data_IF_763319884670
#
_entry.id   IF_763319884670
#
_cell.length_a   1.000
_cell.length_b   1.000
_cell.length_c   1.000
_cell.angle_alpha   90.00
_cell.angle_beta   90.00
_cell.angle_gamma   90.00
#
_symmetry.space_group_name_H-M   'P 1'
#
loop_
_entity.id
_entity.type
_entity.pdbx_description
1 polymer ?
#
# COMPACT_ATOMS: atom_id res chain seq x y z
N UNK A 1 -8.11 1.61 -18.91
CA UNK A 1 -7.22 1.34 -17.40
C UNK A 1 -6.18 0.81 -17.73
N UNK A 2 -5.32 1.53 -16.17
CA UNK A 2 -4.32 1.25 -16.18
C UNK A 2 -3.41 0.10 -15.67
N UNK A 3 -2.10 -0.71 -16.28
CA UNK A 3 -1.90 -1.51 -15.08
C UNK A 3 -0.22 -1.03 -14.72
N UNK A 4 0.03 -1.08 -13.61
CA UNK A 4 1.88 -0.45 -13.18
C UNK A 4 2.70 -2.46 -13.84
N UNK A 5 3.42 -1.44 -15.03
CA UNK A 5 4.54 -2.63 -15.01
C UNK A 5 5.74 -3.02 -14.27
N UNK A 6 6.01 -4.14 -14.00
CA UNK A 6 6.55 -5.24 -12.97
C UNK A 6 7.92 -4.23 -12.98
N UNK A 7 9.20 -4.22 -13.65
CA UNK A 7 10.45 -3.34 -13.95
C UNK A 7 10.16 -2.51 -13.35
N UNK A 8 9.18 -1.54 -13.91
CA UNK A 8 9.12 0.04 -13.13
C UNK A 8 8.55 0.15 -11.97
N UNK A 9 7.91 -0.86 -11.53
CA UNK A 9 7.86 -1.05 -10.23
C UNK A 9 8.76 -1.26 -8.98
N UNK A 10 9.81 -2.42 -9.45
CA UNK A 10 11.11 -2.82 -9.08
C UNK A 10 11.84 -1.24 -8.73
N UNK A 11 12.21 -0.67 -9.95
CA UNK A 11 12.99 0.32 -9.96
C UNK A 11 12.42 1.23 -8.89
N UNK A 12 10.71 1.36 -8.62
CA UNK A 12 10.22 2.37 -8.26
C UNK A 12 10.78 2.13 -6.29
N UNK A 13 10.41 0.82 -6.05
CA UNK A 13 10.66 0.35 -4.99
C UNK A 13 12.22 0.26 -4.72
N UNK A 14 13.37 0.18 -5.43
CA UNK A 14 14.88 0.90 -5.27
C UNK A 14 14.91 2.11 -4.98
N UNK A 15 13.99 2.93 -5.29
CA UNK A 15 14.09 4.71 -4.92
C UNK A 15 14.20 4.86 -3.26
N UNK A 16 13.29 4.05 -3.15
CA UNK A 16 13.28 4.17 -1.04
C UNK A 16 14.64 3.24 -0.49
N UNK A 17 15.74 2.78 -0.66
CA UNK A 17 16.47 2.40 -0.42
C UNK A 17 17.57 3.40 0.18
N UNK A 18 17.58 4.60 -0.01
CA UNK A 18 17.85 5.81 0.76
C UNK A 18 17.36 6.54 1.23
N UNK A 19 16.02 6.28 1.04
CA UNK A 19 15.34 7.39 1.30
C UNK A 19 14.80 7.30 3.09
N UNK A 20 14.68 7.78 4.00
CA UNK A 20 14.66 7.91 5.41
C UNK A 20 12.90 8.12 5.74
N UNK A 21 11.94 7.08 5.97
CA UNK A 21 10.67 7.22 6.38
C UNK A 21 10.23 6.48 7.27
N UNK A 22 9.55 6.45 7.85
CA UNK A 22 8.24 5.64 8.66
C UNK A 22 7.89 4.26 8.08
N UNK A 23 7.45 3.33 9.06
CA UNK A 23 7.60 2.07 8.12
C UNK A 23 5.86 2.23 7.46
N UNK A 24 5.18 2.72 8.25
CA UNK A 24 3.17 3.45 7.68
C UNK A 24 3.69 4.51 6.92
N UNK A 25 4.49 5.09 6.97
CA UNK A 25 4.72 6.40 5.80
C UNK A 25 5.10 5.84 4.40
N UNK A 26 6.20 4.93 4.81
CA UNK A 26 6.48 4.31 3.38
C UNK A 26 5.38 3.33 2.60
N UNK A 27 4.57 2.58 3.56
CA UNK A 27 3.50 2.09 2.79
C UNK A 27 2.38 2.95 2.36
N UNK A 28 1.91 4.36 2.99
CA UNK A 28 1.01 4.95 2.45
C UNK A 28 1.53 5.79 1.32
N UNK A 29 3.07 6.39 1.03
CA UNK A 29 3.50 6.84 -0.25
C UNK A 29 3.35 6.07 -1.06
N UNK A 30 3.42 4.58 -1.24
CA UNK A 30 3.63 3.50 -2.54
C UNK A 30 2.02 3.14 -2.86
N UNK A 31 1.12 2.90 -1.91
CA UNK A 31 -0.30 3.03 -1.96
C UNK A 31 -0.73 4.73 -2.86
N UNK A 32 -0.47 5.92 -2.17
CA UNK A 32 -0.51 7.25 -3.19
C UNK A 32 -0.25 7.36 -4.87
N UNK A 33 1.23 6.72 -4.65
CA UNK A 33 1.58 6.71 -5.98
C UNK A 33 1.23 5.72 -7.10
N UNK A 34 0.41 4.77 -6.45
CA UNK A 34 -0.16 3.50 -7.62
C UNK A 34 -1.56 4.05 -7.89
N UNK A 35 -2.27 4.35 -6.54
CA UNK A 35 -3.63 4.88 -6.95
C UNK A 35 -3.44 6.54 -7.85
N UNK A 36 -2.38 7.27 -8.12
CA UNK A 36 -2.34 8.35 -9.04
C UNK A 36 -1.86 7.67 -10.59
N UNK A 37 -0.99 6.65 -10.37
CA UNK A 37 -0.67 6.28 -11.45
C UNK A 37 -2.04 5.36 -12.57
N UNK A 38 -2.60 4.71 -11.46
CA UNK A 38 -3.36 3.44 -12.13
C UNK A 38 -4.83 4.05 -12.19
N UNK A 39 -5.48 4.75 -11.27
CA UNK A 39 -6.72 4.83 -10.96
C UNK A 39 -7.54 3.44 -10.23
N UNK A 40 -6.94 3.09 -10.16
CA UNK A 40 -7.40 1.41 -9.60
C UNK A 40 -8.92 1.25 -9.11
N UNK A 41 -9.53 0.16 -9.17
CA UNK A 41 -10.68 0.37 -8.83
C UNK A 41 -10.79 -0.10 -7.24
N UNK A 42 -9.51 -0.97 -6.98
CA UNK A 42 -9.46 -1.07 -5.45
C UNK A 42 -7.48 -1.65 -5.51
N UNK A 43 -6.80 -1.39 -4.36
CA UNK A 43 -5.77 -1.91 -4.29
C UNK A 43 -5.24 -1.67 -2.81
N UNK A 44 -4.45 -2.43 -2.30
CA UNK A 44 -4.27 -2.81 -0.78
C UNK A 44 -2.65 -2.68 -1.04
N UNK A 45 -1.98 -2.25 0.45
CA UNK A 45 -0.52 -2.41 0.56
C UNK A 45 -0.05 -2.70 2.02
N UNK A 46 0.29 -4.02 2.07
CA UNK A 46 1.19 -4.54 3.33
C UNK A 46 2.14 -4.40 3.29
N UNK A 47 3.21 -3.76 4.56
CA UNK A 47 4.65 -3.97 4.78
C UNK A 47 4.47 -5.10 5.99
N UNK A 48 5.39 -5.94 5.86
CA UNK A 48 5.65 -6.66 6.59
C UNK A 48 7.46 -6.50 6.73
N UNK A 49 7.43 -5.77 7.75
CA UNK A 49 8.80 -4.91 8.60
C UNK A 49 9.62 -6.02 9.66
N UNK A 50 11.06 -6.61 9.31
CA UNK A 50 11.88 -7.11 10.30
C UNK A 50 11.65 -6.37 11.23
N UNK A 51 11.80 -6.94 12.23
CA UNK A 51 12.09 -6.48 14.15
C UNK A 51 12.75 -5.11 14.51
N UNK A 52 12.82 -4.36 15.20
CA UNK A 52 13.66 -3.43 15.58
C UNK A 52 13.44 -3.12 17.07
N UNK A 53 14.58 -3.82 18.00
CA UNK A 53 14.49 -3.57 19.19
C UNK A 53 13.12 -4.52 19.86
N UNK A 54 13.37 -5.89 19.14
CA UNK A 54 12.36 -7.07 19.21
C UNK A 54 10.92 -6.36 19.10
N UNK A 55 10.41 -5.59 18.65
CA UNK A 55 9.49 -5.18 18.08
C UNK A 55 9.18 -5.13 16.63
N UNK A 56 8.23 -5.97 15.77
CA UNK A 56 8.01 -6.04 14.53
C UNK A 56 6.56 -5.30 13.92
N UNK A 57 6.50 -4.49 13.34
CA UNK A 57 5.73 -3.45 12.42
C UNK A 57 5.05 -4.04 11.12
N UNK A 58 3.46 -3.88 11.31
CA UNK A 58 3.11 -4.49 9.89
C UNK A 58 2.02 -3.61 9.63
N UNK A 59 2.15 -1.92 9.19
CA UNK A 59 1.53 -1.46 8.38
C UNK A 59 0.39 -2.17 7.20
N UNK A 60 -0.86 -1.90 6.98
CA UNK A 60 -1.48 -1.98 6.35
C UNK A 60 -2.54 -1.38 5.86
N UNK A 61 -2.57 -0.76 4.49
CA UNK A 61 -3.49 0.44 4.10
C UNK A 61 -4.27 -0.01 2.53
N UNK A 62 -5.47 0.41 2.90
CA UNK A 62 -6.03 0.15 0.99
C UNK A 62 -6.95 1.45 0.76
N UNK A 63 -7.45 0.98 -0.51
CA UNK A 63 -8.15 2.05 -1.20
C UNK A 63 -8.99 1.47 -2.10
N UNK A 64 -10.55 1.99 -1.92
CA UNK A 64 -11.36 1.81 -3.13
C UNK A 64 -12.26 3.00 -3.61
N UNK A 65 -12.50 2.56 -4.92
CA UNK A 65 -12.82 3.96 -5.55
C UNK A 65 -13.82 4.61 -4.92
N UNK A 66 -13.83 5.51 -4.93
CA UNK A 66 -15.40 6.78 -3.76
C UNK A 66 -16.30 6.29 -4.29
N UNK A 67 -17.35 6.21 -3.78
CA UNK A 67 -18.86 5.82 -4.46
C UNK A 67 -19.91 5.08 -4.93
N UNK A 68 -18.43 3.65 -4.77
CA UNK A 68 -18.57 2.46 -5.57
C UNK A 68 -18.32 0.91 -4.54
N UNK A 69 -19.06 -0.27 -5.30
CA UNK A 69 -18.95 -1.08 -4.61
C UNK A 69 -16.99 -1.47 -3.88
N UNK A 70 -16.31 -1.00 -4.64
CA UNK A 70 -14.56 -1.00 -4.17
C UNK A 70 -14.90 -0.05 -2.93
N UNK A 71 -15.18 0.72 -2.85
CA UNK A 71 -14.91 1.34 -1.38
C UNK A 71 -15.85 0.74 -0.02
N UNK A 72 -16.75 -0.08 -0.34
CA UNK A 72 -17.63 -0.99 0.52
C UNK A 72 -16.18 -2.18 0.88
N UNK A 73 -16.05 -2.56 -0.25
CA UNK A 73 -14.76 -3.58 -0.23
C UNK A 73 -13.82 -3.23 0.48
N UNK A 74 -13.00 -1.98 0.43
CA UNK A 74 -11.88 -1.62 1.53
C UNK A 74 -12.56 -1.61 2.92
N UNK A 75 -13.83 -0.66 3.30
CA UNK A 75 -14.38 -0.84 4.32
C UNK A 75 -14.18 -2.87 5.04
N UNK A 76 -14.67 -3.39 4.01
CA UNK A 76 -14.76 -4.81 4.97
C UNK A 76 -14.07 -5.20 5.32
N UNK A 77 -12.61 -5.17 4.50
CA UNK A 77 -11.49 -5.74 4.33
C UNK A 77 -10.59 -4.77 5.46
N UNK A 78 -10.77 -3.88 5.48
CA UNK A 78 -9.93 -3.26 6.66
C UNK A 78 -10.76 -3.69 7.89
N UNK A 79 -12.16 -3.57 8.47
CA UNK A 79 -12.68 -4.05 9.48
C UNK A 79 -12.22 -5.69 9.52
N UNK A 80 -11.66 -6.55 8.56
CA UNK A 80 -11.48 -8.00 8.98
C UNK A 80 -10.28 -8.07 8.79
N UNK A 81 -9.05 -7.28 8.88
CA UNK A 81 -7.70 -7.50 9.07
C UNK A 81 -7.50 -8.13 9.92
N UNK A 82 -6.85 -8.84 9.67
CA UNK A 82 -6.30 -10.01 10.58
C UNK A 82 -6.81 -10.30 11.94
N UNK A 83 -8.20 -10.73 11.98
CA UNK A 83 -9.31 -11.20 12.46
C UNK A 83 -9.02 -13.11 12.22
#
# INVERSE_FOLDING_TARGET
ERMVESKSLKLYLFSFRNHGDFHEDCVNIIMKDLIRLMDPKYIEVTGIFVPRGGISIYPYANYGKPGTKYEEMAQYRLLHHDL
#
